data_IF_827792451920
#
_entry.id   IF_827792451920
#
_cell.length_a   1.000
_cell.length_b   1.000
_cell.length_c   1.000
_cell.angle_alpha   90.00
_cell.angle_beta   90.00
_cell.angle_gamma   90.00
#
_symmetry.space_group_name_H-M   'P 1'
#
loop_
_entity.id
_entity.type
_entity.pdbx_description
1 polymer ?
#
# COMPACT_ATOMS: atom_id res chain seq x y z
N UNK A 1 -17.12 14.20 30.06
CA UNK A 1 -17.81 12.40 29.86
C UNK A 1 -16.64 11.94 29.03
N UNK A 2 -15.71 10.82 29.86
CA UNK A 2 -14.64 10.13 28.81
C UNK A 2 -15.89 9.12 28.00
N UNK A 3 -16.34 9.77 26.77
CA UNK A 3 -17.01 8.52 25.77
C UNK A 3 -16.11 7.54 25.44
N UNK A 4 -16.55 6.03 26.24
CA UNK A 4 -15.04 4.87 25.31
C UNK A 4 -15.70 4.82 24.14
N UNK A 5 -14.45 4.67 22.81
CA UNK A 5 -14.36 3.87 21.68
C UNK A 5 -15.17 2.76 21.57
N UNK A 6 -16.50 2.93 20.81
CA UNK A 6 -17.76 1.70 20.61
C UNK A 6 -16.35 0.80 19.89
N UNK A 7 -16.98 -0.37 20.25
CA UNK A 7 -15.83 -1.88 19.73
C UNK A 7 -16.38 -1.56 18.15
N UNK A 8 -17.88 -1.34 17.76
CA UNK A 8 -18.01 -0.64 16.30
C UNK A 8 -17.25 0.15 15.58
N UNK A 9 -16.56 0.99 16.09
CA UNK A 9 -15.69 1.57 15.76
C UNK A 9 -14.06 1.09 14.83
N UNK A 10 -14.24 0.19 16.20
CA UNK A 10 -12.68 -0.53 16.41
C UNK A 10 -11.90 -1.20 15.05
N UNK A 11 -13.27 -2.09 14.48
CA UNK A 11 -13.21 -2.92 13.74
C UNK A 11 -12.66 -2.09 12.49
N UNK A 12 -13.50 -1.00 11.86
CA UNK A 12 -13.02 -0.12 10.36
C UNK A 12 -11.63 0.51 10.78
N UNK A 13 -11.09 0.59 11.77
CA UNK A 13 -9.70 1.28 12.30
C UNK A 13 -8.89 0.46 12.43
N UNK A 14 -8.81 -0.72 12.78
CA UNK A 14 -8.11 -2.17 12.63
C UNK A 14 -7.92 -2.37 11.09
N UNK A 15 -9.15 -2.52 9.84
CA UNK A 15 -8.42 -2.60 8.68
C UNK A 15 -7.92 -1.50 8.21
N UNK A 16 -8.08 -0.21 8.56
CA UNK A 16 -7.62 0.85 8.09
C UNK A 16 -6.25 1.08 8.87
N UNK A 17 -5.45 0.29 9.69
CA UNK A 17 -4.32 0.14 10.38
C UNK A 17 -3.66 -0.85 9.65
N UNK A 18 -4.44 -2.15 9.31
CA UNK A 18 -3.98 -3.25 8.16
C UNK A 18 -3.79 -2.91 6.62
N UNK A 19 -4.45 -1.70 5.91
CA UNK A 19 -4.60 -0.79 4.80
C UNK A 19 -2.91 -0.17 4.66
N UNK A 20 -2.65 0.46 5.95
CA UNK A 20 -1.96 1.01 5.96
C UNK A 20 -0.56 0.59 6.11
N UNK A 21 -0.48 -0.98 6.55
CA UNK A 21 0.64 -1.96 6.74
C UNK A 21 1.14 -2.22 5.43
N UNK A 22 -0.04 -2.66 4.75
CA UNK A 22 0.39 -3.08 3.68
C UNK A 22 0.62 -2.93 2.30
N UNK A 23 0.18 -1.15 2.22
CA UNK A 23 0.90 -0.10 1.19
C UNK A 23 2.33 0.27 1.87
N UNK A 24 2.87 0.53 2.88
CA UNK A 24 3.85 0.50 3.13
C UNK A 24 4.95 -0.79 2.85
N UNK A 25 4.62 -1.33 3.29
CA UNK A 25 5.16 -3.03 2.99
C UNK A 25 5.32 -2.96 1.48
N UNK A 26 4.47 -2.59 0.73
CA UNK A 26 4.40 -2.15 -0.70
C UNK A 26 5.49 -1.50 -1.02
N UNK A 27 5.76 -0.47 -0.82
CA UNK A 27 6.73 0.46 -1.15
C UNK A 27 7.96 -0.07 -0.87
N UNK A 28 8.14 -0.93 0.31
CA UNK A 28 9.69 -1.03 0.75
C UNK A 28 10.12 -2.24 0.80
N UNK A 29 9.46 -2.85 -0.12
CA UNK A 29 9.50 -4.56 -0.34
C UNK A 29 10.78 -4.82 -1.18
N UNK A 30 10.28 -3.51 -2.40
CA UNK A 30 11.39 -3.86 -3.71
C UNK A 30 12.38 -3.84 -3.37
N UNK A 31 12.87 -2.56 -2.36
CA UNK A 31 14.38 -2.68 -2.23
C UNK A 31 14.83 -4.02 -1.77
N UNK A 32 14.18 -4.46 -0.50
CA UNK A 32 14.79 -5.99 -0.48
C UNK A 32 14.70 -6.72 -1.48
N UNK A 33 14.01 -6.95 -2.65
CA UNK A 33 13.76 -7.61 -3.95
C UNK A 33 14.52 -7.53 -5.06
N UNK A 34 15.62 -6.34 -5.21
CA UNK A 34 16.22 -5.30 -5.93
C UNK A 34 17.35 -6.71 -6.49
N UNK A 35 17.89 -7.50 -5.67
CA UNK A 35 18.53 -7.99 -6.82
C UNK A 35 18.21 -9.28 -7.55
N UNK A 36 17.01 -9.96 -6.93
CA UNK A 36 16.29 -11.13 -7.37
C UNK A 36 15.45 -10.79 -8.69
N UNK A 37 15.17 -9.38 -8.65
CA UNK A 37 14.34 -8.86 -10.17
C UNK A 37 15.32 -8.69 -10.71
N UNK A 38 16.49 -7.82 -10.24
CA UNK A 38 17.11 -7.34 -11.43
C UNK A 38 18.38 -8.91 -11.99
N UNK A 39 18.36 -9.89 -11.62
CA UNK A 39 19.13 -10.85 -12.33
C UNK A 39 17.81 -12.05 -12.68
N UNK A 40 16.55 -11.90 -12.57
CA UNK A 40 15.24 -12.50 -13.37
C UNK A 40 15.17 -11.61 -14.78
N UNK A 41 15.30 -10.74 -14.85
CA UNK A 41 15.15 -10.16 -16.05
C UNK A 41 16.60 -9.51 -16.78
N UNK A 42 17.51 -10.38 -16.17
CA UNK A 42 19.27 -10.21 -16.85
C UNK A 42 19.90 -8.87 -16.27
N UNK A 43 19.11 -7.69 -16.02
CA UNK A 43 19.45 -6.72 -15.89
C UNK A 43 20.51 -5.64 -14.88
N UNK A 44 21.01 -4.97 -15.06
CA UNK A 44 21.89 -4.58 -13.68
C UNK A 44 20.80 -3.61 -12.64
N UNK A 45 21.08 -3.78 -11.16
CA UNK A 45 20.79 -3.52 -10.26
C UNK A 45 20.12 -1.93 -10.28
N UNK A 46 21.41 -1.65 -11.09
CA UNK A 46 20.99 0.08 -10.68
C UNK A 46 19.79 0.63 -12.00
N UNK A 47 19.56 -0.32 -13.19
CA UNK A 47 18.85 0.04 -14.14
C UNK A 47 17.34 -0.80 -13.84
N UNK A 48 17.56 -1.92 -12.67
CA UNK A 48 16.56 -2.03 -12.46
C UNK A 48 15.96 -1.23 -11.21
N UNK A 49 16.58 -0.15 -10.08
CA UNK A 49 16.54 0.43 -9.49
C UNK A 49 15.50 1.80 -9.79
N UNK A 50 15.06 2.44 -11.13
CA UNK A 50 14.65 3.13 -11.91
C UNK A 50 12.98 2.97 -11.50
N UNK A 51 12.58 1.64 -11.24
CA UNK A 51 11.08 1.01 -11.14
C UNK A 51 11.02 1.79 -9.66
N UNK A 52 11.86 2.14 -8.65
CA UNK A 52 11.74 2.48 -7.53
C UNK A 52 11.24 3.96 -7.47
N UNK A 53 12.08 4.43 -8.41
CA UNK A 53 12.44 5.94 -8.54
C UNK A 53 11.16 6.41 -9.44
N UNK A 54 11.06 5.88 -10.32
CA UNK A 54 9.45 6.23 -10.72
C UNK A 54 8.61 6.13 -10.10
N UNK A 55 8.60 5.04 -9.30
CA UNK A 55 6.88 4.76 -8.57
C UNK A 55 7.33 5.95 -7.46
N UNK A 56 8.21 6.56 -6.99
CA UNK A 56 8.00 7.51 -5.84
C UNK A 56 7.68 8.66 -6.53
N UNK A 57 8.60 8.83 -7.86
CA UNK A 57 7.85 9.92 -8.74
C UNK A 57 6.69 10.31 -8.92
N UNK A 58 6.17 9.08 -9.35
CA UNK A 58 4.29 9.11 -10.14
C UNK A 58 3.56 9.39 -8.51
N UNK A 59 3.86 8.64 -7.31
CA UNK A 59 3.41 8.86 -5.82
C UNK A 59 3.50 10.39 -5.51
N UNK A 60 4.68 11.15 -6.12
CA UNK A 60 4.93 12.89 -5.86
C UNK A 60 3.67 13.73 -6.76
N UNK A 61 3.88 13.27 -7.93
CA UNK A 61 3.53 14.16 -8.90
C UNK A 61 1.59 13.87 -8.67
N UNK A 62 1.51 12.74 -8.62
CA UNK A 62 -0.20 12.19 -9.00
C UNK A 62 -0.78 12.91 -7.87
N UNK A 63 -0.36 12.81 -6.31
CA UNK A 63 -0.94 12.99 -5.24
C UNK A 63 -2.00 13.82 -5.03
N UNK A 64 -1.47 15.55 -5.44
CA UNK A 64 -2.48 16.43 -5.72
C UNK A 64 -3.52 16.30 -6.93
N UNK A 65 -3.00 15.98 -8.09
CA UNK A 65 -4.22 15.84 -8.89
C UNK A 65 -5.41 14.67 -8.38
N UNK A 66 -4.84 13.43 -8.57
CA UNK A 66 -6.16 12.28 -7.97
C UNK A 66 -6.56 12.77 -7.11
N UNK A 67 -5.69 13.39 -5.28
CA UNK A 67 -6.91 14.28 -4.53
C UNK A 67 -7.98 14.65 -5.02
N UNK A 68 -7.90 15.84 -6.27
CA UNK A 68 -8.62 16.61 -6.63
C UNK A 68 -9.53 15.96 -7.74
N UNK A 69 -9.00 14.96 -8.17
CA UNK A 69 -10.24 14.15 -8.95
C UNK A 69 -11.01 13.19 -8.41
N UNK A 70 -10.43 13.08 -7.29
CA UNK A 70 -11.37 11.71 -6.53
C UNK A 70 -12.30 12.21 -5.29
N UNK A 71 -11.89 13.96 -4.91
CA UNK A 71 -12.83 14.31 -3.71
C UNK A 71 -14.20 14.66 -3.35
N UNK A 72 -14.54 14.27 -4.44
CA UNK A 72 -16.37 14.56 -4.70
C UNK A 72 -16.81 12.45 -4.32
N UNK A 73 -15.83 11.86 -4.63
CA UNK A 73 -16.44 10.27 -4.45
C UNK A 73 -16.55 10.53 -2.59
N UNK A 74 -17.74 9.69 -2.32
CA UNK A 74 -17.93 9.16 -1.61
C UNK A 74 -16.85 8.10 -0.60
N UNK A 75 -16.79 8.41 0.49
CA UNK A 75 -15.46 7.77 1.47
C UNK A 75 -14.81 6.58 1.21
N UNK A 76 -15.96 5.70 1.50
CA UNK A 76 -15.87 4.37 1.74
C UNK A 76 -15.60 3.79 0.25
N UNK A 77 -16.67 4.47 -1.36
CA UNK A 77 -16.66 4.08 -2.26
C UNK A 77 -14.83 4.25 -2.56
N UNK A 78 -14.23 5.43 -2.19
CA UNK A 78 -12.85 5.37 -2.62
C UNK A 78 -11.85 4.89 -2.03
N UNK A 79 -12.05 4.51 -0.71
CA UNK A 79 -11.40 3.57 -0.61
C UNK A 79 -11.44 2.42 -1.24
N UNK A 80 -12.64 1.55 -1.50
CA UNK A 80 -12.70 0.18 -1.60
C UNK A 80 -12.10 0.62 -3.38
N UNK A 81 -12.40 1.65 -3.85
CA UNK A 81 -11.75 1.88 -5.52
C UNK A 81 -9.97 1.94 -5.40
N UNK A 82 -9.75 2.61 -4.34
CA UNK A 82 -8.09 2.43 -4.09
C UNK A 82 -7.59 1.00 -3.78
N UNK A 83 -7.99 0.50 -2.92
CA UNK A 83 -7.86 -0.76 -2.32
C UNK A 83 -8.01 -1.82 -3.38
N UNK A 84 -9.18 -1.72 -4.64
CA UNK A 84 -8.80 -2.91 -5.64
C UNK A 84 -8.05 -2.56 -6.94
N UNK A 85 -7.05 -1.47 -7.15
CA UNK A 85 -6.83 -0.76 -7.76
C UNK A 85 -4.87 -1.59 -7.60
N UNK A 86 -5.22 -0.66 -5.99
CA UNK A 86 -3.47 -1.13 -5.47
C UNK A 86 -3.93 -3.57 -5.25
N UNK A 87 -4.66 -3.93 -5.45
CA UNK A 87 -4.24 -5.06 -5.24
C UNK A 87 -4.65 -5.62 -6.91
N UNK A 88 -5.05 -4.99 -8.08
CA UNK A 88 -4.67 -4.98 -9.59
C UNK A 88 -2.83 -4.98 -9.94
N UNK A 89 -3.04 -3.87 -9.41
CA UNK A 89 -1.13 -3.56 -9.10
C UNK A 89 -0.49 -4.60 -8.85
N UNK A 90 -0.66 -4.88 -7.31
CA UNK A 90 0.12 -5.86 -7.14
C UNK A 90 0.07 -7.28 -7.62
N UNK A 91 -0.97 -8.11 -8.12
CA UNK A 91 -1.51 -8.70 -8.79
C UNK A 91 -0.53 -8.76 -10.45
N UNK A 92 -0.49 -7.71 -11.10
CA UNK A 92 -0.05 -7.47 -12.13
C UNK A 92 1.54 -7.22 -11.89
N UNK A 93 1.97 -6.74 -10.92
CA UNK A 93 3.32 -7.06 -10.55
C UNK A 93 3.90 -8.06 -10.47
N UNK A 94 3.23 -9.26 -9.61
CA UNK A 94 3.83 -10.15 -9.59
C UNK A 94 3.46 -11.23 -10.98
N UNK A 95 2.64 -11.08 -11.89
CA UNK A 95 2.30 -11.86 -13.01
C UNK A 95 3.38 -11.02 -14.04
N UNK A 96 4.10 -10.20 -13.77
CA UNK A 96 4.89 -8.89 -15.03
C UNK A 96 5.85 -10.30 -15.70
N UNK A 97 5.93 -10.33 -17.09
CA UNK A 97 6.67 -11.35 -17.96
C UNK A 97 8.14 -10.53 -17.90
N UNK A 98 8.37 -9.07 -18.21
CA UNK A 98 9.20 -8.42 -18.18
C UNK A 98 8.87 -7.26 -17.61
N UNK A 99 10.28 -6.34 -17.89
CA UNK A 99 10.55 -5.31 -16.54
C UNK A 99 9.50 -4.03 -17.25
N UNK A 100 9.51 -3.91 -18.37
CA UNK A 100 8.07 -2.27 -18.24
C UNK A 100 6.96 -2.89 -18.29
N UNK A 101 6.21 -4.37 -18.02
CA UNK A 101 5.17 -4.67 -17.64
C UNK A 101 4.95 -4.00 -16.06
N UNK A 102 6.02 -4.83 -15.43
CA UNK A 102 6.50 -4.43 -13.69
C UNK A 102 6.39 -2.53 -13.58
N UNK A 103 6.59 -2.06 -14.02
CA UNK A 103 6.83 -1.13 -13.95
C UNK A 103 5.64 -0.18 -13.94
N UNK A 104 4.47 -0.56 -15.10
CA UNK A 104 3.68 -0.24 -15.42
C UNK A 104 2.74 -0.27 -14.14
N UNK A 105 2.36 -1.83 -13.92
CA UNK A 105 2.00 -2.50 -12.65
C UNK A 105 2.34 -1.60 -11.87
N UNK A 106 3.80 -0.94 -11.21
CA UNK A 106 4.01 -0.30 -9.83
C UNK A 106 3.84 0.98 -10.09
N UNK A 107 3.45 1.49 -10.95
CA UNK A 107 2.59 3.04 -11.60
C UNK A 107 1.24 2.68 -11.17
N UNK A 108 0.77 1.78 -11.77
CA UNK A 108 -1.10 1.56 -11.12
C UNK A 108 -0.99 1.10 -9.29
N UNK A 109 0.18 0.87 -8.38
CA UNK A 109 0.02 0.91 -7.05
C UNK A 109 0.38 2.31 -6.84
N UNK A 110 1.28 3.55 -7.68
CA UNK A 110 1.88 4.46 -6.98
C UNK A 110 0.24 5.40 -6.99
N UNK A 111 -0.62 5.21 -8.76
CA UNK A 111 -1.77 6.08 -8.06
C UNK A 111 -2.64 5.44 -6.86
N UNK A 112 -2.99 4.03 -6.56
CA UNK A 112 -3.23 3.89 -5.66
C UNK A 112 -2.86 4.31 -3.99
N UNK A 113 -1.58 4.45 -3.93
CA UNK A 113 -0.60 5.08 -2.84
C UNK A 113 -1.04 6.38 -2.75
N UNK A 114 -1.15 6.99 -3.45
CA UNK A 114 -1.11 8.67 -3.51
C UNK A 114 -2.62 8.91 -2.87
N UNK A 115 -3.81 8.50 -3.45
CA UNK A 115 -5.20 8.55 -3.12
C UNK A 115 -5.31 8.29 -1.73
N UNK A 116 -4.86 6.64 -1.58
CA UNK A 116 -4.56 6.29 0.12
C UNK A 116 -4.04 7.28 1.21
N UNK A 117 -2.94 7.63 0.77
CA UNK A 117 -2.22 8.34 2.12
C UNK A 117 -3.05 10.21 1.70
N UNK A 118 -3.93 10.14 0.72
CA UNK A 118 -4.40 11.81 0.98
C UNK A 118 -6.37 11.34 1.46
N UNK A 119 -6.57 10.18 1.80
CA UNK A 119 -7.83 10.10 2.56
C UNK A 119 -7.66 9.63 3.89
N UNK A 120 -6.75 8.71 4.22
CA UNK A 120 -7.17 7.43 5.14
C UNK A 120 -7.04 8.66 6.77
N UNK A 121 -6.17 9.31 6.71
CA UNK A 121 -6.08 10.01 8.08
C UNK A 121 -7.31 11.09 8.25
N UNK A 122 -8.16 11.64 7.39
CA UNK A 122 -9.44 12.15 7.33
C UNK A 122 -10.23 11.35 7.39
N UNK A 123 -10.28 9.98 6.73
CA UNK A 123 -11.29 8.29 7.30
C UNK A 123 -10.72 8.08 8.29
N UNK A 124 -9.63 8.13 9.10
CA UNK A 124 -9.71 7.17 10.31
C UNK A 124 -10.56 7.99 11.41
N UNK A 125 -10.18 9.54 11.35
CA UNK A 125 -10.79 10.20 12.08
C UNK A 125 -12.10 10.66 12.24
N UNK A 126 -13.02 9.77 11.61
CA UNK A 126 -14.59 10.12 11.11
C UNK A 126 -14.97 8.69 11.70
N UNK A 127 -14.58 7.62 11.81
CA UNK A 127 -14.96 6.46 12.62
C UNK A 127 -15.06 6.68 13.84
N UNK A 128 -14.53 7.62 14.69
CA UNK A 128 -14.39 7.55 16.07
C UNK A 128 -15.00 8.78 16.63
N UNK A 129 -15.52 8.67 17.92
CA UNK A 129 -16.02 10.25 18.60
C UNK A 129 -15.86 11.23 18.48
N UNK A 130 -15.54 12.03 18.69
CA UNK A 130 -14.97 13.99 18.93
C UNK A 130 -14.35 13.30 20.40
N UNK A 131 -13.07 13.75 20.05
CA UNK A 131 -12.24 13.69 21.28
C UNK A 131 -11.55 12.47 21.23
N UNK A 132 -11.33 11.27 20.12
CA UNK A 132 -10.25 10.40 20.15
C UNK A 132 -9.65 10.27 18.90
N UNK A 133 -9.47 11.17 17.56
CA UNK A 133 -9.46 11.75 16.45
C UNK A 133 -7.94 10.78 16.68
N UNK A 134 -6.81 11.31 18.09
CA UNK A 134 -5.35 11.34 17.72
C UNK A 134 -5.35 9.84 17.81
N UNK A 135 -6.00 8.75 18.44
CA UNK A 135 -5.90 7.80 18.88
C UNK A 135 -6.32 7.05 17.56
N UNK A 136 -7.39 7.55 16.80
CA UNK A 136 -7.67 7.12 15.02
C UNK A 136 -6.47 7.30 14.48
N UNK A 137 -5.47 8.48 14.45
CA UNK A 137 -4.24 8.40 13.51
C UNK A 137 -3.17 7.59 14.22
N UNK A 138 -3.14 7.54 15.52
CA UNK A 138 -1.67 6.53 16.32
C UNK A 138 -2.52 4.97 15.98
N UNK A 139 -3.35 4.48 15.94
CA UNK A 139 -3.66 3.07 14.80
C UNK A 139 -2.94 2.86 13.87
N UNK A 140 -3.17 4.15 12.73
CA UNK A 140 -2.74 4.43 11.47
C UNK A 140 -1.18 4.57 11.17
N UNK A 141 -0.90 5.14 12.40
CA UNK A 141 0.45 5.44 12.47
C UNK A 141 1.25 3.97 12.83
N UNK A 142 0.49 3.38 13.49
CA UNK A 142 0.36 1.60 14.49
C UNK A 142 1.77 1.12 13.02
N UNK A 143 0.15 0.79 12.47
CA UNK A 143 0.55 -0.35 11.04
C UNK A 143 1.59 0.61 10.14
N UNK A 144 1.85 1.99 9.77
CA UNK A 144 3.10 2.37 9.21
C UNK A 144 4.19 1.77 9.69
N UNK A 145 4.14 1.77 11.05
CA UNK A 145 5.53 1.65 11.83
C UNK A 145 6.02 0.50 11.70
N UNK A 146 4.67 -1.06 12.07
CA UNK A 146 4.85 -2.63 12.03
C UNK A 146 5.42 -2.98 10.61
N UNK A 147 4.80 -2.12 9.41
CA UNK A 147 5.41 -2.22 8.07
C UNK A 147 7.08 -1.97 8.14
N UNK A 148 7.69 -0.72 8.59
CA UNK A 148 8.76 -0.35 8.63
C UNK A 148 9.58 -1.02 8.88
N UNK A 149 9.24 -1.61 10.17
CA UNK A 149 10.06 -2.94 11.05
C UNK A 149 10.04 -4.21 10.25
N UNK A 150 8.64 -4.73 9.99
CA UNK A 150 8.71 -6.07 9.41
C UNK A 150 8.12 -6.54 8.02
N UNK A 151 7.76 -5.40 6.99
CA UNK A 151 7.28 -5.27 5.94
C UNK A 151 8.36 -5.75 5.14
N UNK A 152 10.05 -5.30 4.91
CA UNK A 152 10.93 -5.15 4.41
C UNK A 152 11.40 -6.57 4.59
N UNK A 153 11.62 -7.34 6.27
CA UNK A 153 12.15 -8.35 6.28
C UNK A 153 11.43 -9.62 6.10
N UNK A 154 10.37 -9.07 5.98
CA UNK A 154 8.69 -10.48 5.84
C UNK A 154 8.60 -10.69 4.03
N UNK A 155 9.09 -9.12 3.52
CA UNK A 155 8.92 -9.47 1.70
C UNK A 155 10.27 -10.25 1.43
N UNK A 156 11.34 -9.88 1.92
CA UNK A 156 12.60 -10.50 1.52
C UNK A 156 12.49 -12.13 1.76
N UNK A 157 12.12 -12.16 3.20
CA UNK A 157 12.19 -13.69 3.61
C UNK A 157 11.04 -14.24 2.71
N UNK A 158 10.02 -14.29 1.89
CA UNK A 158 9.10 -14.72 1.16
C UNK A 158 9.71 -14.50 -0.13
N UNK A 159 10.10 -13.85 -0.88
CA UNK A 159 10.60 -13.75 -1.60
C UNK A 159 12.15 -14.50 -2.06
N UNK A 160 12.72 -14.51 -0.79
CA UNK A 160 14.14 -15.72 -0.72
C UNK A 160 13.23 -17.57 -0.90
N UNK A 161 12.03 -17.86 -0.13
CA UNK A 161 11.84 -19.32 -0.37
C UNK A 161 10.51 -19.59 -1.18
N UNK A 162 9.79 -18.41 -1.91
CA UNK A 162 9.30 -18.63 -3.28
C UNK A 162 9.45 -17.83 -4.65
N UNK A 163 10.04 -17.01 -4.32
CA UNK A 163 10.86 -16.10 -5.34
C UNK A 163 9.68 -14.76 -5.55
N UNK A 164 10.27 -13.52 -5.66
CA UNK A 164 9.97 -12.31 -5.56
C UNK A 164 8.59 -12.07 -6.36
N UNK A 165 8.06 -13.01 -7.41
CA UNK A 165 6.91 -12.87 -7.82
C UNK A 165 5.56 -13.17 -6.78
N UNK A 166 6.17 -14.29 -5.95
CA UNK A 166 4.90 -14.26 -5.03
C UNK A 166 4.66 -13.65 -3.84
N UNK A 167 5.89 -12.89 -3.18
CA UNK A 167 5.74 -11.69 -2.33
C UNK A 167 4.70 -10.48 -3.08
N UNK A 168 4.45 -10.03 -4.15
CA UNK A 168 3.89 -9.23 -4.90
C UNK A 168 2.21 -9.88 -4.79
N UNK A 169 2.30 -11.40 -5.67
CA UNK A 169 1.15 -11.78 -5.31
C UNK A 169 0.36 -12.56 -3.99
N UNK A 170 1.37 -12.53 -2.77
CA UNK A 170 0.86 -12.49 -1.75
C UNK A 170 -0.21 -11.38 -1.04
N UNK A 171 0.75 -10.44 -1.46
CA UNK A 171 0.76 -8.93 -0.74
C UNK A 171 -1.12 -8.67 -1.34
N UNK A 172 -1.09 -9.06 -3.16
CA UNK A 172 -2.22 -8.84 -3.57
C UNK A 172 -3.07 -9.74 -2.65
N UNK A 173 -3.43 -11.24 -2.65
CA UNK A 173 -3.90 -11.33 -1.72
C UNK A 173 -4.64 -11.08 -0.65
N UNK A 174 -3.82 -10.98 0.54
CA UNK A 174 -3.80 -10.59 1.82
C UNK A 174 -4.83 -9.04 1.66
N UNK A 175 -4.29 -8.16 0.56
CA UNK A 175 -4.94 -6.99 0.54
C UNK A 175 -6.13 -6.98 0.03
N UNK A 176 -6.38 -8.23 -0.57
CA UNK A 176 -8.30 -8.65 -1.14
C UNK A 176 -8.77 -9.02 0.16
N UNK A 177 -8.27 -9.58 1.38
CA UNK A 177 -8.47 -10.01 1.97
C UNK A 177 -9.07 -8.99 3.16
N UNK A 178 -8.20 -7.92 3.05
CA UNK A 178 -8.55 -6.73 3.78
C UNK A 178 -9.34 -5.88 3.41
N UNK A 179 -10.09 -5.77 2.47
CA UNK A 179 -10.78 -5.37 1.68
C UNK A 179 -12.63 -5.99 1.70
N UNK A 180 -12.70 -7.09 1.88
CA UNK A 180 -13.74 -7.43 2.48
C UNK A 180 -14.13 -7.41 3.85
#
# INVERSE_FOLDING_TARGET
MRTSIPVSSLYPLLGLSASAFLFNTSEFMPIGLLLDISQSFGMSPGHTGIMITLYAWFVGFLSLPLMLATCRMAPKRLLLFTMALFVIGQAGSGLAVNFPMLVAFRIVVACAHSIFWAIVGPLATQIVPRGHQPFALSMVATGTSIAMILGLPLGRLIGLALGWRMTFLFLSFVSLLDMA
#
